data_IF_422965050201
#
_entry.id   IF_422965050201
#
_cell.length_a   1.000
_cell.length_b   1.000
_cell.length_c   1.000
_cell.angle_alpha   90.00
_cell.angle_beta   90.00
_cell.angle_gamma   90.00
#
_symmetry.space_group_name_H-M   'P 1'
#
loop_
_entity.id
_entity.type
_entity.pdbx_description
1 polymer ?
#
# COMPACT_ATOMS: atom_id res chain seq x y z
N UNK A 1 -9.66 -4.42 3.16
CA UNK A 1 -10.81 -4.61 2.63
C UNK A 1 -11.37 -5.37 1.08
N UNK A 2 -12.05 -6.02 1.29
CA UNK A 2 -12.44 -7.09 0.25
C UNK A 2 -12.86 -6.33 -0.88
N UNK A 3 -12.21 -6.56 -2.32
CA UNK A 3 -12.47 -5.53 -3.52
C UNK A 3 -12.89 -6.47 -4.66
N UNK A 4 -13.49 -5.76 -5.37
CA UNK A 4 -13.44 -6.90 -6.86
C UNK A 4 -13.55 -6.38 -7.93
N UNK A 5 -12.21 -6.94 -8.54
CA UNK A 5 -11.73 -6.55 -10.02
C UNK A 5 -12.21 -6.83 -11.20
N UNK A 6 -12.58 -6.10 -12.25
CA UNK A 6 -13.44 -6.95 -13.06
C UNK A 6 -11.88 -7.49 -14.39
N UNK A 7 -12.03 -8.72 -14.50
CA UNK A 7 -11.23 -9.39 -15.83
C UNK A 7 -11.34 -9.40 -17.04
N UNK A 8 -12.36 -8.64 -17.04
CA UNK A 8 -12.49 -8.33 -18.77
C UNK A 8 -12.09 -6.67 -18.99
N UNK A 9 -12.71 -5.92 -18.14
CA UNK A 9 -12.85 -4.22 -18.43
C UNK A 9 -11.09 -3.70 -17.20
N UNK A 10 -11.42 -4.28 -16.12
CA UNK A 10 -9.91 -3.48 -15.29
C UNK A 10 -10.76 -2.86 -14.37
N UNK A 11 -12.00 -2.48 -14.10
CA UNK A 11 -13.10 -2.33 -13.05
C UNK A 11 -13.01 -2.43 -11.82
N UNK A 12 -12.86 -1.67 -10.39
CA UNK A 12 -12.76 -1.94 -9.71
C UNK A 12 -13.24 -1.45 -8.85
N UNK A 13 -14.26 -2.34 -7.92
CA UNK A 13 -15.76 -2.27 -7.31
C UNK A 13 -15.13 -2.60 -5.52
N UNK A 14 -15.93 -1.62 -4.62
CA UNK A 14 -15.69 -1.81 -3.04
C UNK A 14 -16.26 -2.16 -2.64
N UNK A 15 -17.49 -3.27 -2.89
CA UNK A 15 -18.37 -3.37 -1.96
C UNK A 15 -18.06 -3.30 -0.26
N UNK A 16 -19.39 -2.62 0.26
CA UNK A 16 -19.42 -2.66 1.82
C UNK A 16 -19.45 -4.55 1.78
N UNK A 17 -18.59 -5.01 3.23
CA UNK A 17 -18.32 -6.28 3.55
C UNK A 17 -19.73 -6.47 4.33
N UNK A 18 -20.15 -7.62 3.52
CA UNK A 18 -21.51 -7.88 4.12
C UNK A 18 -22.95 -7.40 3.16
N UNK A 19 -22.71 -6.64 2.09
CA UNK A 19 -23.58 -6.05 1.26
C UNK A 19 -24.09 -7.20 0.12
N UNK A 20 -25.09 -7.77 -0.39
CA UNK A 20 -25.65 -8.13 -1.41
C UNK A 20 -24.95 -8.18 -2.61
N UNK A 21 -24.23 -7.19 -2.64
CA UNK A 21 -23.55 -6.48 -3.95
C UNK A 21 -21.75 -7.56 -3.25
N UNK A 22 -21.38 -7.70 -2.72
CA UNK A 22 -20.15 -7.88 -2.32
C UNK A 22 -20.17 -10.00 -2.84
N UNK A 23 -21.89 -10.19 -2.22
CA UNK A 23 -22.36 -11.96 -2.52
C UNK A 23 -22.53 -12.19 -4.22
N UNK A 24 -22.76 -10.66 -4.72
CA UNK A 24 -22.95 -10.78 -6.10
C UNK A 24 -21.77 -11.44 -6.89
N UNK A 25 -21.00 -10.28 -6.06
CA UNK A 25 -19.60 -10.12 -7.19
C UNK A 25 -18.69 -11.80 -6.65
N UNK A 26 -18.84 -12.35 -5.71
CA UNK A 26 -18.12 -13.38 -5.49
C UNK A 26 -18.90 -15.17 -6.34
N UNK A 27 -20.38 -14.77 -6.40
CA UNK A 27 -20.87 -15.18 -7.55
C UNK A 27 -20.80 -15.42 -9.20
N UNK A 28 -19.53 -14.44 -9.21
CA UNK A 28 -19.24 -14.43 -10.85
C UNK A 28 -17.92 -14.39 -10.79
N UNK A 29 -16.76 -15.23 -10.10
CA UNK A 29 -16.02 -15.56 -10.27
C UNK A 29 -15.30 -15.44 -11.76
N UNK A 30 -15.81 -15.46 -12.79
CA UNK A 30 -15.36 -15.66 -14.12
C UNK A 30 -15.20 -14.33 -14.67
N UNK A 31 -16.26 -12.96 -14.07
CA UNK A 31 -15.64 -11.85 -14.91
C UNK A 31 -15.27 -10.95 -13.30
N UNK A 32 -15.35 -11.21 -12.45
CA UNK A 32 -15.15 -10.18 -11.09
C UNK A 32 -13.90 -11.59 -10.46
N UNK A 33 -12.60 -10.73 -10.02
CA UNK A 33 -11.96 -11.42 -9.35
C UNK A 33 -11.50 -10.67 -7.82
N UNK A 34 -11.69 -11.58 -7.03
CA UNK A 34 -11.82 -10.73 -5.35
C UNK A 34 -10.13 -10.68 -5.36
N UNK A 35 -9.96 -8.97 -5.37
CA UNK A 35 -8.85 -8.68 -4.78
C UNK A 35 -8.78 -8.10 -3.33
N UNK A 36 -7.97 -8.52 -2.58
CA UNK A 36 -7.39 -8.05 -1.39
C UNK A 36 -7.38 -6.19 -1.98
N UNK A 37 -8.12 -5.53 -1.52
CA UNK A 37 -7.47 -4.21 -1.78
C UNK A 37 -6.78 -4.08 -0.67
N UNK A 38 -5.67 -4.17 -0.81
CA UNK A 38 -4.22 -3.55 0.41
C UNK A 38 -4.81 -2.30 -0.64
N UNK A 39 -5.81 -1.27 0.24
CA UNK A 39 -5.54 -0.03 0.52
C UNK A 39 -4.17 0.63 1.07
N UNK A 40 -3.74 1.05 0.00
CA UNK A 40 -2.12 1.21 -0.17
C UNK A 40 -0.84 0.38 -0.33
N UNK A 41 -1.51 0.09 -1.92
CA UNK A 41 -0.09 -0.38 -2.66
C UNK A 41 -0.21 0.43 -3.65
N UNK A 42 0.31 1.90 -3.30
CA UNK A 42 1.18 2.62 -3.91
C UNK A 42 2.23 2.56 -3.73
N UNK A 43 3.20 1.82 -4.12
CA UNK A 43 4.70 1.93 -3.44
C UNK A 43 4.91 3.56 -3.08
N UNK A 44 5.15 3.19 -1.33
CA UNK A 44 4.92 4.56 -0.55
C UNK A 44 5.86 5.41 -0.93
N UNK A 45 5.20 6.83 -1.97
CA UNK A 45 5.63 7.48 -2.34
C UNK A 45 6.77 8.07 -0.73
N UNK A 46 7.56 8.24 -1.13
CA UNK A 46 9.13 9.17 0.14
C UNK A 46 8.34 10.10 0.95
N UNK A 47 7.76 9.45 2.17
CA UNK A 47 6.95 9.93 3.18
C UNK A 47 7.53 11.19 3.31
N UNK A 48 6.74 12.09 3.41
CA UNK A 48 7.60 13.81 3.80
C UNK A 48 8.08 13.51 4.73
N UNK A 49 9.19 14.57 5.59
CA UNK A 49 9.89 14.81 6.43
C UNK A 49 8.68 15.23 8.20
N UNK A 50 7.56 15.76 7.67
CA UNK A 50 6.55 15.86 8.78
C UNK A 50 5.77 14.60 9.01
N UNK A 51 5.69 13.37 7.99
CA UNK A 51 5.21 12.42 8.11
C UNK A 51 5.39 11.88 9.56
N UNK A 52 4.03 10.76 9.63
CA UNK A 52 4.12 10.21 11.10
C UNK A 52 5.26 8.76 11.19
N UNK A 53 4.80 8.82 11.92
CA UNK A 53 6.37 7.32 12.49
C UNK A 53 5.98 5.81 11.77
N UNK A 54 4.42 5.76 11.44
CA UNK A 54 3.74 4.90 11.09
C UNK A 54 3.84 4.73 9.40
N UNK A 55 3.77 5.88 8.73
CA UNK A 55 4.45 6.14 7.13
C UNK A 55 5.64 5.82 6.89
N UNK A 56 6.67 6.23 7.70
CA UNK A 56 7.95 5.75 7.62
C UNK A 56 8.32 4.02 7.89
N UNK A 57 8.00 3.58 8.53
CA UNK A 57 7.50 2.31 9.02
C UNK A 57 7.49 1.32 8.09
N UNK A 58 6.14 1.92 7.13
CA UNK A 58 5.25 1.13 6.15
C UNK A 58 6.51 1.61 4.82
N UNK A 59 7.20 2.70 4.65
CA UNK A 59 7.96 2.72 3.65
C UNK A 59 9.75 2.19 3.91
N UNK A 60 9.74 1.77 5.12
CA UNK A 60 11.08 1.06 5.78
C UNK A 60 10.89 -0.45 5.21
N UNK A 61 9.76 -1.24 5.39
CA UNK A 61 8.80 -2.37 4.84
C UNK A 61 9.18 -2.66 3.12
N UNK A 62 8.72 -1.54 2.58
CA UNK A 62 8.97 -1.76 1.50
C UNK A 62 10.22 -1.82 0.80
N UNK A 63 11.19 -0.98 1.23
CA UNK A 63 12.78 -1.19 1.14
C UNK A 63 13.07 -2.45 1.60
N UNK A 64 12.44 -3.39 2.39
CA UNK A 64 13.40 -4.45 2.59
C UNK A 64 13.47 -4.54 4.24
N UNK A 65 13.33 -3.47 5.07
CA UNK A 65 13.87 -3.25 6.40
C UNK A 65 12.32 -4.18 6.73
N UNK A 66 12.97 -5.15 8.37
CA UNK A 66 11.81 -6.04 9.10
C UNK A 66 11.36 -4.70 9.87
N UNK A 67 9.79 -5.10 10.27
CA UNK A 67 9.29 -4.58 11.19
C UNK A 67 9.87 -3.72 12.64
N UNK A 68 10.50 -5.08 13.07
CA UNK A 68 11.22 -4.98 14.55
C UNK A 68 12.49 -4.12 14.45
N UNK A 69 13.17 -3.56 13.10
CA UNK A 69 13.96 -3.01 12.79
C UNK A 69 13.36 -1.38 12.65
N UNK A 70 12.56 -1.48 12.01
CA UNK A 70 11.68 -0.09 11.46
C UNK A 70 10.82 0.46 12.87
N UNK A 71 10.49 0.38 13.63
CA UNK A 71 9.75 0.67 15.00
C UNK A 71 10.86 0.18 15.87
N UNK A 72 12.15 0.28 16.10
CA UNK A 72 13.32 0.43 17.09
C UNK A 72 13.65 1.86 16.50
N UNK A 73 13.77 2.27 15.20
CA UNK A 73 14.16 3.56 14.81
C UNK A 73 12.91 4.52 15.35
N UNK A 74 13.49 5.64 15.49
CA UNK A 74 12.58 6.96 15.87
C UNK A 74 12.73 7.54 14.16
N UNK A 75 10.76 7.82 14.03
CA UNK A 75 10.58 8.76 13.00
C UNK A 75 12.31 10.14 12.13
N UNK A 76 12.61 10.55 12.71
CA UNK A 76 13.63 10.89 12.34
C UNK A 76 15.15 10.25 12.08
N UNK A 77 15.57 8.96 12.53
CA UNK A 77 16.17 8.39 12.24
C UNK A 77 15.74 7.59 10.73
N UNK A 78 14.68 7.12 10.52
CA UNK A 78 14.42 6.29 9.47
C UNK A 78 14.33 7.64 8.41
N UNK A 79 13.22 8.77 8.68
CA UNK A 79 13.95 9.90 7.33
C UNK A 79 15.24 9.97 7.43
N UNK A 80 16.26 10.37 8.07
CA UNK A 80 17.56 10.09 7.59
C UNK A 80 18.01 8.94 6.67
N UNK A 81 17.76 7.77 7.21
CA UNK A 81 18.24 6.42 6.54
C UNK A 81 17.78 6.26 5.38
N UNK A 82 16.52 6.69 5.26
CA UNK A 82 15.56 6.12 3.57
C UNK A 82 15.32 7.78 2.86
N UNK A 83 15.84 8.77 3.58
CA UNK A 83 15.98 10.44 2.76
C UNK A 83 17.08 10.42 1.66
N UNK A 84 18.02 9.50 1.82
CA UNK A 84 19.52 8.88 1.55
C UNK A 84 19.09 10.38 -0.41
N UNK A 85 19.52 11.42 -0.82
CA UNK A 85 19.29 11.91 -1.97
C UNK A 85 20.54 11.27 -3.01
N UNK A 86 20.65 10.16 -3.36
CA UNK A 86 22.29 10.06 -4.29
C UNK A 86 21.37 9.05 -5.02
N UNK A 87 20.94 10.66 -5.92
CA UNK A 87 20.75 10.57 -7.32
C UNK A 87 21.04 12.00 -7.95
N UNK A 88 21.86 12.71 -7.61
CA UNK A 88 21.81 13.57 -8.28
C UNK A 88 21.51 13.62 -10.05
N UNK A 89 20.64 14.35 -10.45
CA UNK A 89 20.69 14.60 -12.16
C UNK A 89 21.98 15.28 -11.98
N UNK A 90 22.82 14.81 -12.39
CA UNK A 90 24.02 15.40 -13.17
C UNK A 90 23.47 16.17 -14.40
N UNK A 91 23.96 17.61 -14.62
CA UNK A 91 23.22 18.56 -15.49
C UNK A 91 24.37 19.04 -16.33
#
# INVERSE_FOLDING_TARGET
>A
MLSYRNRRTGEVHVPEPGSWMADRLDGLPQVWEPVESVEGTLPPVKPARSARKSEWVAYALTRGYTREDAESLSRDDLARLLDDPDAEPEA
#
